data_IF_963807664226
#
_entry.id   IF_963807664226
#
_cell.length_a   1.000
_cell.length_b   1.000
_cell.length_c   1.000
_cell.angle_alpha   90.00
_cell.angle_beta   90.00
_cell.angle_gamma   90.00
#
_symmetry.space_group_name_H-M   'P 1'
#
loop_
_entity.id
_entity.type
_entity.pdbx_description
1 polymer ?
#
# COMPACT_ATOMS: atom_id res chain seq x y z
N UNK A 1 -5.91 7.47 27.62
CA UNK A 1 -5.64 6.44 26.22
C UNK A 1 -6.76 6.51 25.21
N UNK A 2 -6.33 7.51 24.30
CA UNK A 2 -7.47 7.80 23.45
C UNK A 2 -7.29 6.55 22.06
N UNK A 3 -8.07 5.90 21.75
CA UNK A 3 -8.45 4.84 20.76
C UNK A 3 -9.02 5.18 19.57
N UNK A 4 -8.55 5.22 18.16
CA UNK A 4 -9.45 5.82 17.22
C UNK A 4 -9.21 4.51 16.43
N UNK A 5 -10.78 4.15 15.07
CA UNK A 5 -10.74 3.43 15.04
C UNK A 5 -11.02 3.56 13.31
N UNK A 6 -10.52 3.24 12.03
CA UNK A 6 -10.51 3.11 10.86
C UNK A 6 -10.72 1.67 10.30
N UNK A 7 -11.34 2.02 8.93
CA UNK A 7 -12.15 0.76 7.75
C UNK A 7 -11.14 1.53 6.63
N UNK A 8 -10.14 0.39 6.50
CA UNK A 8 -9.75 0.87 5.49
C UNK A 8 -9.68 -0.71 4.35
N UNK A 9 -9.90 -1.25 3.24
CA UNK A 9 -10.64 -1.85 2.50
C UNK A 9 -10.95 -2.80 2.87
N UNK A 10 -12.22 -2.29 3.88
CA UNK A 10 -13.30 -3.52 4.90
C UNK A 10 -12.40 -4.42 6.02
N UNK A 11 -11.32 -3.78 6.36
CA UNK A 11 -10.68 -4.52 7.60
C UNK A 11 -10.33 -3.12 8.62
N UNK A 12 -10.91 -3.64 9.35
CA UNK A 12 -11.00 -2.92 10.78
C UNK A 12 -9.31 -2.87 11.38
N UNK A 13 -9.18 -1.61 11.44
CA UNK A 13 -7.33 -1.24 12.39
C UNK A 13 -7.92 -0.42 13.51
N UNK A 14 -7.09 -0.48 14.43
CA UNK A 14 -7.13 0.66 15.57
C UNK A 14 -5.94 1.23 15.90
N UNK A 15 -5.82 2.59 16.42
CA UNK A 15 -4.85 3.25 16.73
C UNK A 15 -4.88 3.89 17.90
N UNK A 16 -4.23 3.74 19.01
CA UNK A 16 -4.46 3.85 20.47
C UNK A 16 -3.02 4.98 20.83
N UNK A 17 -3.06 6.21 21.26
CA UNK A 17 -2.79 7.17 22.17
C UNK A 17 -2.20 6.94 23.70
N UNK A 18 -1.22 6.70 24.46
CA UNK A 18 -1.17 6.57 25.82
C UNK A 18 -0.46 7.81 26.27
N UNK A 19 -0.65 8.49 27.19
CA UNK A 19 -0.41 10.01 27.69
C UNK A 19 -1.13 11.13 27.42
N UNK A 20 -1.12 12.43 27.96
CA UNK A 20 -0.96 13.70 27.22
C UNK A 20 0.16 13.93 26.43
N UNK A 21 0.37 13.59 25.32
CA UNK A 21 2.15 14.00 24.75
C UNK A 21 1.97 14.35 23.34
N UNK A 22 2.41 14.91 22.93
CA UNK A 22 2.29 15.56 21.35
C UNK A 22 1.93 14.84 20.09
N UNK A 23 1.73 13.26 20.86
CA UNK A 23 0.88 12.55 19.78
C UNK A 23 -0.40 11.95 20.03
N UNK A 24 -1.28 12.63 18.70
CA UNK A 24 -2.93 12.48 18.37
C UNK A 24 -2.75 12.16 17.05
N UNK A 25 -4.11 12.17 16.89
CA UNK A 25 -4.94 11.59 15.46
C UNK A 25 -4.48 12.58 14.53
N UNK A 26 -4.22 13.81 14.71
CA UNK A 26 -3.57 14.77 13.74
C UNK A 26 -2.13 14.74 13.10
N UNK A 27 -1.32 13.76 13.82
CA UNK A 27 -0.63 12.98 13.34
C UNK A 27 -0.82 12.02 11.78
N UNK A 28 -2.35 12.04 11.97
CA UNK A 28 -2.98 10.74 10.72
C UNK A 28 -3.63 12.01 9.63
N UNK A 29 -3.76 12.75 9.00
CA UNK A 29 -4.69 13.66 8.26
C UNK A 29 -5.17 13.08 7.26
N UNK A 30 -4.25 11.56 6.69
CA UNK A 30 -4.87 11.62 5.48
C UNK A 30 -5.45 10.09 5.62
N UNK A 31 -6.12 10.02 6.79
CA UNK A 31 -7.03 8.78 7.61
C UNK A 31 -8.69 9.24 7.99
N UNK A 32 -8.68 10.86 8.04
CA UNK A 32 -10.30 11.04 7.75
C UNK A 32 -11.54 10.43 7.21
N UNK A 33 -11.12 10.07 6.02
CA UNK A 33 -12.12 9.52 5.47
C UNK A 33 -12.48 8.14 5.36
N UNK A 34 -11.25 7.43 6.46
CA UNK A 34 -11.40 6.10 6.65
C UNK A 34 -12.06 5.92 8.27
N UNK A 35 -12.20 6.85 8.75
CA UNK A 35 -12.56 7.03 10.62
C UNK A 35 -14.08 6.27 10.44
N UNK A 36 -14.32 5.52 11.30
CA UNK A 36 -15.38 5.34 11.93
C UNK A 36 -15.31 5.26 13.64
N UNK A 37 -16.50 4.65 13.58
CA UNK A 37 -16.91 4.99 15.42
C UNK A 37 -16.68 3.58 16.09
N UNK A 38 -16.13 3.84 17.37
CA UNK A 38 -15.83 2.83 17.94
C UNK A 38 -16.78 1.64 17.61
N UNK A 39 -15.92 -0.10 18.17
CA UNK A 39 -16.56 -0.65 17.39
C UNK A 39 -15.84 -2.08 18.50
N UNK A 40 -16.74 -3.13 18.61
CA UNK A 40 -16.28 -4.23 19.48
C UNK A 40 -16.20 -5.62 18.39
N UNK A 41 -16.07 -5.16 17.47
CA UNK A 41 -15.08 -6.02 16.18
C UNK A 41 -13.61 -6.26 16.08
N UNK A 42 -13.45 -7.31 16.29
CA UNK A 42 -11.96 -7.45 15.87
C UNK A 42 -11.21 -6.74 14.51
N UNK A 43 -10.07 -6.07 15.31
CA UNK A 43 -8.93 -5.29 14.29
C UNK A 43 -8.05 -6.04 14.19
N UNK A 44 -8.03 -5.78 12.52
CA UNK A 44 -7.40 -6.70 11.89
C UNK A 44 -5.76 -6.50 12.35
N UNK A 45 -5.26 -5.11 12.68
CA UNK A 45 -4.06 -4.48 13.52
C UNK A 45 -4.51 -3.87 14.75
N UNK A 46 -4.02 -3.68 15.85
CA UNK A 46 -3.96 -3.10 17.00
C UNK A 46 -2.72 -2.09 17.12
N UNK A 47 -2.36 -0.98 16.90
CA UNK A 47 -1.19 -0.08 16.87
C UNK A 47 -1.23 0.76 18.53
N UNK A 48 -0.18 0.42 19.11
CA UNK A 48 -0.21 1.52 20.35
C UNK A 48 0.97 2.28 20.01
N UNK A 49 0.79 3.82 20.30
CA UNK A 49 1.35 4.87 21.00
C UNK A 49 1.98 4.85 21.76
N UNK A 50 3.36 4.63 22.52
CA UNK A 50 3.58 5.14 23.73
C UNK A 50 5.36 5.80 23.81
N UNK A 51 5.49 6.98 23.84
CA UNK A 51 7.07 6.98 23.85
C UNK A 51 7.53 6.65 24.55
N UNK A 52 7.18 6.42 25.55
CA UNK A 52 8.17 5.65 26.84
C UNK A 52 8.52 4.60 26.73
N UNK A 53 8.08 4.13 25.49
CA UNK A 53 8.48 2.41 24.94
C UNK A 53 10.40 2.49 24.06
N UNK A 54 11.13 1.24 25.14
CA UNK A 54 12.48 1.57 24.95
C UNK A 54 13.18 0.15 23.54
N UNK A 55 13.82 0.43 23.06
CA UNK A 55 14.22 -0.52 22.05
C UNK A 55 14.77 -1.96 23.04
N UNK A 56 14.17 -2.98 22.61
CA UNK A 56 14.33 -4.27 22.93
C UNK A 56 15.83 -4.55 23.15
N UNK A 57 16.47 -5.12 24.15
CA UNK A 57 18.35 -5.13 24.39
C UNK A 57 18.77 -5.91 23.09
N UNK A 58 20.08 -6.07 22.93
CA UNK A 58 20.47 -6.32 21.92
C UNK A 58 20.90 -7.89 21.88
N UNK A 59 20.90 -8.02 23.02
CA UNK A 59 20.82 -9.58 23.17
C UNK A 59 19.97 -10.67 23.12
N UNK A 60 18.59 -10.30 23.07
CA UNK A 60 17.17 -10.73 22.77
C UNK A 60 16.82 -10.30 21.25
N UNK A 61 17.71 -9.49 20.11
CA UNK A 61 17.45 -9.06 19.14
C UNK A 61 18.68 -9.21 17.88
N UNK A 62 18.52 -9.95 16.86
CA UNK A 62 19.17 -9.96 15.72
C UNK A 62 19.05 -9.11 14.77
N UNK A 63 19.56 -8.30 14.29
CA UNK A 63 20.14 -7.64 12.90
C UNK A 63 19.49 -8.63 11.66
N UNK A 64 18.32 -8.04 10.49
CA UNK A 64 18.13 -8.69 9.89
C UNK A 64 18.14 -7.87 8.17
N UNK A 65 17.93 -7.10 8.26
CA UNK A 65 17.97 -6.39 7.10
C UNK A 65 17.54 -4.62 7.47
N UNK A 66 18.41 -3.98 6.64
CA UNK A 66 18.32 -2.53 6.25
C UNK A 66 17.96 -1.72 5.00
N UNK A 67 16.40 -1.58 4.93
CA UNK A 67 15.98 -1.36 3.62
C UNK A 67 15.96 0.10 3.30
N UNK A 68 16.29 0.44 2.04
CA UNK A 68 15.51 2.16 1.86
C UNK A 68 14.21 2.56 0.91
N UNK A 69 13.03 3.01 1.37
CA UNK A 69 12.01 3.12 0.70
C UNK A 69 11.81 4.68 0.03
N UNK A 70 13.33 4.83 -0.56
CA UNK A 70 13.29 6.14 -1.34
C UNK A 70 12.78 6.70 -0.22
N UNK A 71 12.28 7.19 0.46
CA UNK A 71 11.66 8.59 1.51
C UNK A 71 12.54 8.44 2.84
N UNK A 72 13.34 7.28 3.51
CA UNK A 72 13.87 6.72 4.18
C UNK A 72 14.26 5.27 4.35
N UNK A 73 14.68 4.94 5.54
CA UNK A 73 15.71 3.94 5.36
C UNK A 73 14.69 3.49 6.64
N UNK A 74 14.22 2.00 6.79
CA UNK A 74 13.93 1.29 7.86
C UNK A 74 14.77 0.15 8.18
N UNK A 75 15.21 -0.08 9.39
CA UNK A 75 16.09 -1.26 9.90
C UNK A 75 15.41 -2.22 10.43
N UNK A 76 15.29 -3.47 10.31
CA UNK A 76 14.62 -4.62 11.26
C UNK A 76 15.90 -5.62 11.74
N UNK A 77 15.18 -6.02 13.04
CA UNK A 77 15.80 -7.11 13.63
C UNK A 77 14.47 -8.19 14.12
N UNK A 78 15.18 -9.35 14.19
CA UNK A 78 14.55 -10.08 14.94
C UNK A 78 14.55 -10.47 15.95
N UNK A 79 13.12 -10.87 17.22
CA UNK A 79 13.36 -10.73 18.11
C UNK A 79 13.45 -12.19 18.66
N UNK A 80 14.11 -12.59 19.58
CA UNK A 80 14.36 -13.65 20.65
C UNK A 80 12.70 -13.67 21.35
N UNK A 81 11.94 -14.77 21.16
CA UNK A 81 10.48 -15.29 21.32
C UNK A 81 9.40 -14.78 20.25
N UNK A 82 9.87 -14.21 19.27
CA UNK A 82 8.94 -13.92 17.88
C UNK A 82 8.91 -12.45 17.93
N UNK A 83 8.30 -11.94 17.17
CA UNK A 83 8.27 -10.90 16.84
C UNK A 83 9.52 -9.99 15.63
N UNK A 84 8.93 -8.58 15.88
CA UNK A 84 9.90 -7.75 15.07
C UNK A 84 9.96 -6.39 16.10
N UNK A 85 11.38 -6.28 15.94
CA UNK A 85 11.39 -4.34 15.66
C UNK A 85 11.67 -4.03 14.78
N UNK A 86 11.30 -2.06 14.44
CA UNK A 86 11.80 -1.73 13.50
C UNK A 86 12.28 -0.23 13.70
N UNK A 87 12.88 0.45 13.06
CA UNK A 87 13.95 1.67 13.16
C UNK A 87 13.63 2.69 12.09
N UNK A 88 12.37 2.98 11.60
CA UNK A 88 12.03 4.04 11.06
C UNK A 88 12.54 5.29 10.80
N UNK A 89 13.16 5.55 9.77
CA UNK A 89 14.26 6.79 9.26
C UNK A 89 13.90 7.54 8.47
N UNK A 90 14.02 8.82 8.76
CA UNK A 90 13.94 9.70 7.16
C UNK A 90 14.68 9.89 6.12
N UNK A 91 14.57 10.49 5.67
CA UNK A 91 15.53 10.83 3.85
C UNK A 91 16.72 11.56 4.97
N UNK A 92 16.53 11.99 6.18
CA UNK A 92 18.13 12.56 6.61
C UNK A 92 19.10 11.55 7.54
N UNK A 93 17.94 10.69 7.89
CA UNK A 93 18.82 9.57 8.52
C UNK A 93 18.25 9.92 9.99
N UNK A 94 17.73 11.08 10.21
CA UNK A 94 16.98 10.77 11.31
C UNK A 94 15.71 9.80 12.15
N UNK A 95 15.79 9.38 12.89
CA UNK A 95 14.63 8.27 13.48
C UNK A 95 13.83 8.88 14.08
N UNK A 96 13.01 8.23 12.99
CA UNK A 96 11.13 9.09 13.40
C UNK A 96 10.04 8.00 14.09
N UNK A 97 10.56 6.54 13.94
CA UNK A 97 9.53 5.44 14.98
C UNK A 97 10.31 4.44 15.22
N UNK A 98 10.12 4.18 16.26
CA UNK A 98 10.29 2.65 16.80
C UNK A 98 9.25 1.98 16.90
N UNK A 99 9.27 0.56 16.60
CA UNK A 99 7.59 -0.14 16.16
C UNK A 99 8.76 -1.32 16.67
N UNK A 100 7.72 -1.85 17.75
CA UNK A 100 7.65 -3.27 18.01
C UNK A 100 6.25 -4.09 18.23
N UNK A 101 6.71 -5.56 17.20
CA UNK A 101 5.66 -6.24 16.60
C UNK A 101 5.64 -7.55 17.30
N UNK A 102 4.33 -8.46 17.19
CA UNK A 102 3.75 -9.62 17.37
C UNK A 102 4.45 -10.64 16.32
N UNK A 103 4.78 -11.36 16.15
CA UNK A 103 5.39 -12.50 15.19
C UNK A 103 3.83 -12.48 13.83
N UNK A 104 3.06 -12.02 13.74
CA UNK A 104 1.76 -12.30 13.01
C UNK A 104 1.41 -10.63 12.26
N UNK A 105 1.94 -9.60 12.97
CA UNK A 105 1.88 -8.16 12.68
C UNK A 105 0.77 -7.58 13.02
N UNK A 106 -0.41 -8.44 13.95
CA UNK A 106 -1.79 -7.74 14.63
C UNK A 106 -1.63 -7.00 15.49
N UNK A 107 -0.65 -6.89 16.19
CA UNK A 107 -0.24 -6.13 17.03
C UNK A 107 1.47 -5.33 17.33
N UNK A 108 0.85 -4.07 17.45
CA UNK A 108 2.00 -3.00 17.13
C UNK A 108 2.39 -2.20 18.50
N UNK A 109 3.45 -1.96 18.96
CA UNK A 109 3.57 -0.74 19.80
C UNK A 109 4.56 0.18 19.43
N UNK A 110 4.37 1.51 19.35
CA UNK A 110 5.67 2.00 18.49
C UNK A 110 5.34 3.82 19.66
N UNK A 111 7.06 3.95 19.82
CA UNK A 111 7.46 5.29 20.15
C UNK A 111 7.93 6.05 19.15
N UNK A 112 7.25 7.45 19.17
CA UNK A 112 7.34 8.79 18.05
C UNK A 112 8.82 9.34 18.55
N UNK A 113 9.50 9.84 17.40
CA UNK A 113 10.32 10.80 17.77
C UNK A 113 10.92 12.30 16.77
N UNK A 114 11.22 13.16 17.44
CA UNK A 114 11.29 14.41 16.35
C UNK A 114 10.00 15.25 16.64
N UNK A 115 10.14 16.19 14.94
CA UNK A 115 9.05 17.26 14.73
C UNK A 115 7.92 16.27 14.71
N UNK A 116 6.81 17.18 14.17
CA UNK A 116 5.30 16.52 14.37
C UNK A 116 5.18 15.67 12.64
N UNK A 117 6.52 16.42 12.20
CA UNK A 117 6.13 16.24 10.78
C UNK A 117 7.07 14.77 10.69
N UNK A 118 8.37 14.38 11.50
CA UNK A 118 8.85 12.89 11.97
C UNK A 118 7.72 12.17 12.27
N UNK A 119 7.20 12.24 13.24
CA UNK A 119 6.15 11.54 13.63
C UNK A 119 5.00 11.43 13.22
N UNK A 120 4.64 11.88 12.71
CA UNK A 120 3.67 11.87 11.43
C UNK A 120 3.96 10.93 10.25
N UNK A 121 4.94 11.24 9.51
CA UNK A 121 6.14 10.12 8.88
C UNK A 121 6.06 8.48 9.70
N UNK A 122 6.96 8.48 10.57
CA UNK A 122 7.42 7.52 11.37
C UNK A 122 5.78 6.39 11.42
N UNK A 123 4.62 7.35 12.32
CA UNK A 123 3.52 6.56 12.23
C UNK A 123 2.60 6.20 11.65
N UNK A 124 2.65 7.08 10.01
CA UNK A 124 2.31 6.23 8.90
C UNK A 124 2.81 5.29 8.33
N UNK A 125 4.15 5.59 8.52
CA UNK A 125 4.82 4.25 7.76
C UNK A 125 5.05 2.80 8.52
N UNK A 126 4.73 2.60 9.90
CA UNK A 126 4.35 2.07 11.00
C UNK A 126 3.17 1.44 10.91
N UNK A 127 2.33 2.29 10.31
CA UNK A 127 0.98 1.34 10.08
C UNK A 127 1.14 1.02 8.45
N UNK A 128 1.16 1.18 7.47
CA UNK A 128 1.37 0.90 6.22
C UNK A 128 1.98 -0.01 6.50
N UNK A 129 3.36 -0.30 7.18
CA UNK A 129 4.23 -1.84 7.32
C UNK A 129 3.55 -2.49 7.62
N UNK A 130 2.59 -2.96 9.12
CA UNK A 130 1.67 -3.62 9.41
C UNK A 130 0.66 -4.13 8.89
N UNK A 131 -0.55 -3.23 8.12
CA UNK A 131 -1.32 -3.24 7.44
C UNK A 131 -1.02 -4.31 6.25
N UNK A 132 0.36 -4.26 5.78
CA UNK A 132 1.02 -4.54 4.09
C UNK A 132 1.38 -6.13 4.75
N UNK A 133 1.96 -6.47 6.01
CA UNK A 133 2.40 -7.53 6.55
C UNK A 133 1.19 -8.12 7.51
N UNK A 134 0.37 -8.13 7.79
CA UNK A 134 -0.69 -8.71 8.03
C UNK A 134 -1.78 -8.93 6.68
N UNK A 135 -2.29 -8.21 6.29
CA UNK A 135 -3.11 -7.81 5.16
C UNK A 135 -2.79 -9.24 4.16
N UNK A 136 -1.85 -9.85 4.12
CA UNK A 136 -1.47 -11.19 3.19
C UNK A 136 -2.04 -12.45 3.41
N UNK A 137 -2.09 -12.20 5.19
CA UNK A 137 -2.48 -13.43 5.84
C UNK A 137 -4.49 -13.97 5.50
N UNK A 138 -4.84 -12.05 4.85
CA UNK A 138 -6.29 -11.96 5.00
C UNK A 138 -6.85 -11.43 3.59
N UNK A 139 -5.84 -12.01 2.67
CA UNK A 139 -6.07 -12.01 1.12
C UNK A 139 -6.00 -10.67 0.42
N UNK A 140 -5.28 -10.08 1.36
CA UNK A 140 -5.20 -8.56 0.66
C UNK A 140 -3.41 -8.10 0.60
N UNK A 141 -3.20 -7.14 -0.36
CA UNK A 141 -1.86 -7.16 -1.17
C UNK A 141 -1.97 -5.29 -1.24
N UNK A 142 -0.88 -5.02 -0.14
CA UNK A 142 -0.87 -3.56 -0.88
C UNK A 142 0.26 -2.91 -1.81
N UNK A 143 0.08 -2.40 -2.95
CA UNK A 143 0.82 -2.39 -4.26
C UNK A 143 1.14 -0.89 -4.49
N UNK A 144 2.57 -0.72 -5.04
CA UNK A 144 2.54 0.49 -5.51
C UNK A 144 2.37 0.64 -6.90
N UNK A 145 1.14 1.38 -6.63
CA UNK A 145 0.39 1.84 -8.30
C UNK A 145 -0.36 3.54 -8.27
N UNK A 146 -0.77 3.61 -9.33
CA UNK A 146 -1.73 4.26 -9.24
C UNK A 146 -2.96 3.74 -10.17
N UNK A 147 -3.61 4.30 -9.22
CA UNK A 147 -5.70 3.57 -9.73
C UNK A 147 -6.02 4.34 -10.53
N UNK A 148 -6.83 4.19 -11.51
CA UNK A 148 -7.53 5.03 -12.18
C UNK A 148 -8.96 4.47 -11.87
N UNK A 149 -9.96 5.02 -12.00
CA UNK A 149 -11.64 4.07 -12.07
C UNK A 149 -12.19 4.91 -13.33
N UNK A 150 -13.10 3.88 -14.26
CA UNK A 150 -13.52 4.44 -15.34
C UNK A 150 -15.19 3.13 -15.39
N UNK A 151 -16.22 3.50 -15.95
CA UNK A 151 -17.16 2.79 -16.14
C UNK A 151 -17.62 1.60 -14.71
N UNK A 152 -17.09 2.24 -13.67
CA UNK A 152 -17.36 1.50 -12.42
C UNK A 152 -16.05 0.10 -11.46
N UNK A 153 -15.17 0.11 -12.77
CA UNK A 153 -13.89 -0.60 -12.40
C UNK A 153 -12.61 0.07 -12.77
N UNK A 154 -11.66 -0.18 -11.92
CA UNK A 154 -10.74 0.21 -11.34
C UNK A 154 -9.18 -0.63 -12.19
N UNK A 155 -8.65 0.39 -12.51
CA UNK A 155 -7.54 0.27 -13.19
C UNK A 155 -5.93 0.24 -12.65
N UNK A 156 -5.32 -0.47 -12.11
CA UNK A 156 -3.93 -0.40 -11.51
C UNK A 156 -2.85 0.07 -12.71
N UNK A 157 -1.97 1.06 -11.94
CA UNK A 157 -0.92 1.55 -13.32
C UNK A 157 -0.05 1.40 -12.62
N UNK A 158 1.36 0.11 -12.72
CA UNK A 158 2.31 0.33 -12.06
C UNK A 158 3.63 0.98 -13.03
N UNK A 159 5.00 1.32 -12.35
CA UNK A 159 5.90 1.74 -13.09
C UNK A 159 7.10 1.24 -12.50
N UNK A 160 8.25 1.54 -12.94
CA UNK A 160 9.58 1.20 -11.99
C UNK A 160 9.45 3.44 -11.31
N UNK A 161 9.76 2.86 -10.23
CA UNK A 161 10.08 4.30 -8.83
C UNK A 161 10.56 5.37 -10.09
N UNK A 162 9.77 6.64 -9.60
CA UNK A 162 10.21 7.66 -10.02
C UNK A 162 9.97 8.17 -11.89
N UNK A 163 8.71 6.87 -12.14
CA UNK A 163 8.11 7.44 -13.86
C UNK A 163 6.72 7.19 -13.48
N UNK A 164 6.54 8.03 -14.41
CA UNK A 164 5.18 8.44 -15.50
C UNK A 164 4.09 7.73 -14.85
N UNK A 165 3.49 6.98 -13.59
CA UNK A 165 2.34 6.66 -13.43
C UNK A 165 1.54 7.64 -13.26
N UNK A 166 1.40 8.73 -12.13
CA UNK A 166 0.61 9.89 -12.10
C UNK A 166 0.27 10.85 -13.56
N UNK A 167 1.41 10.58 -14.20
CA UNK A 167 1.08 11.41 -15.33
C UNK A 167 -0.05 10.74 -16.14
N UNK A 168 0.51 9.05 -16.68
CA UNK A 168 -0.36 8.62 -17.17
C UNK A 168 -1.96 8.21 -16.89
N UNK A 169 -1.82 8.35 -15.17
CA UNK A 169 -3.31 8.24 -14.93
C UNK A 169 -4.25 9.95 -14.82
N UNK A 170 -3.66 10.87 -15.18
CA UNK A 170 -3.85 12.26 -15.07
C UNK A 170 -4.34 12.48 -16.70
N UNK A 171 -3.54 11.70 -17.58
CA UNK A 171 -3.91 12.08 -18.82
C UNK A 171 -5.44 10.85 -19.45
N UNK A 172 -5.18 10.50 -18.33
CA UNK A 172 -6.64 9.10 -18.71
C UNK A 172 -7.60 10.12 -17.99
N UNK A 173 -7.13 11.04 -16.90
CA UNK A 173 -8.62 11.70 -16.18
C UNK A 173 -8.94 12.56 -17.08
N UNK A 174 -7.95 13.76 -18.28
CA UNK A 174 -8.21 14.12 -18.99
C UNK A 174 -8.65 14.23 -20.59
N UNK A 175 -8.68 12.83 -20.88
CA UNK A 175 -8.77 12.41 -22.29
C UNK A 175 -10.06 11.56 -22.10
N UNK A 176 -10.29 10.68 -21.20
CA UNK A 176 -11.19 9.55 -21.29
C UNK A 176 -12.52 10.42 -20.27
N UNK A 177 -13.86 10.34 -20.80
CA UNK A 177 -15.02 10.67 -20.05
C UNK A 177 -15.00 9.72 -18.93
N UNK A 178 -15.64 10.62 -17.49
CA UNK A 178 -15.72 9.67 -16.55
C UNK A 178 -14.73 8.90 -15.73
N UNK A 179 -13.48 9.32 -15.94
CA UNK A 179 -12.21 8.48 -15.35
C UNK A 179 -11.96 9.63 -13.97
N UNK A 180 -12.07 9.05 -13.12
CA UNK A 180 -11.54 9.61 -11.80
C UNK A 180 -10.58 8.79 -10.96
N UNK A 181 -9.32 9.34 -10.16
CA UNK A 181 -8.01 9.16 -9.62
C UNK A 181 -9.32 8.51 -7.93
N UNK A 182 -9.01 6.86 -7.74
CA UNK A 182 -8.67 6.32 -6.70
C UNK A 182 -8.06 6.18 -5.74
N UNK A 183 -6.40 6.14 -6.40
CA UNK A 183 -5.82 6.41 -5.11
C UNK A 183 -4.13 6.25 -6.07
N UNK A 184 -3.23 6.96 -5.70
CA UNK A 184 -1.79 7.78 -6.63
C UNK A 184 -0.50 7.44 -5.43
N UNK A 185 -0.39 6.03 -5.47
CA UNK A 185 1.09 5.46 -4.71
C UNK A 185 0.77 4.00 -4.23
N UNK A 186 0.09 4.04 -3.34
CA UNK A 186 -0.28 2.39 -2.37
C UNK A 186 -2.01 2.16 -2.24
N UNK A 187 -2.56 1.83 -3.82
CA UNK A 187 -4.10 1.47 -3.46
C UNK A 187 -3.94 0.09 -2.98
N UNK A 188 -4.95 -0.71 -2.55
CA UNK A 188 -5.11 -2.06 -2.17
C UNK A 188 -5.87 -3.13 -2.76
N UNK A 189 -5.37 -4.16 -3.81
CA UNK A 189 -6.06 -5.08 -4.12
C UNK A 189 -6.37 -5.95 -3.11
N UNK A 190 -7.40 -6.40 -2.99
CA UNK A 190 -8.12 -7.55 -2.14
C UNK A 190 -9.17 -8.61 -2.53
N UNK A 191 -9.18 -9.73 -2.26
CA UNK A 191 -9.87 -11.31 -2.43
C UNK A 191 -11.08 -11.26 -1.95
N UNK A 192 -12.01 -11.24 -2.53
CA UNK A 192 -13.13 -11.49 -1.42
C UNK A 192 -14.06 -11.93 -2.66
N UNK A 193 -14.69 -13.51 -2.30
CA UNK A 193 -15.37 -14.58 -2.92
C UNK A 193 -15.08 -14.79 -4.31
N UNK A 194 -13.85 -15.09 -4.61
CA UNK A 194 -12.98 -15.18 -5.47
C UNK A 194 -12.90 -14.52 -6.56
N UNK A 195 -13.32 -13.26 -6.18
CA UNK A 195 -13.45 -12.03 -7.23
C UNK A 195 -12.23 -11.00 -6.07
N UNK A 196 -11.00 -10.37 -7.61
CA UNK A 196 -10.07 -8.85 -7.05
C UNK A 196 -11.35 -7.57 -7.21
N UNK A 197 -10.90 -7.19 -5.93
CA UNK A 197 -11.61 -5.86 -5.69
C UNK A 197 -10.30 -4.38 -5.85
N UNK A 198 -10.14 -3.35 -5.93
CA UNK A 198 -9.40 -2.97 -5.99
C UNK A 198 -9.75 -1.37 -5.07
N UNK A 199 -9.30 -1.08 -3.83
CA UNK A 199 -9.32 0.12 -2.99
C UNK A 199 -8.34 1.45 -3.20
N UNK A 200 -9.07 2.92 -2.44
CA UNK A 200 -8.56 3.80 -2.22
C UNK A 200 -7.59 3.32 -0.75
N UNK A 201 -6.80 4.38 -0.30
CA UNK A 201 -6.09 3.45 0.88
C UNK A 201 -5.41 4.95 1.60
N UNK A 202 -5.09 5.55 2.63
CA UNK A 202 -4.61 6.85 3.30
C UNK A 202 -2.78 6.87 2.68
N UNK A 203 -2.68 5.78 2.17
CA UNK A 203 -1.32 6.14 1.64
C UNK A 203 -1.18 6.99 0.28
N UNK A 204 -0.82 7.90 -0.06
CA UNK A 204 -0.46 8.42 -1.97
C UNK A 204 0.37 9.01 -1.91
N UNK A 205 0.85 9.55 -3.23
CA UNK A 205 2.37 9.71 -3.28
C UNK A 205 2.17 11.07 -3.52
N UNK A 206 2.82 12.20 -4.46
CA UNK A 206 2.73 13.18 -4.67
C UNK A 206 1.17 14.02 -5.01
N UNK A 207 0.23 13.10 -5.35
CA UNK A 207 -1.03 13.51 -5.39
C UNK A 207 -1.93 13.31 -4.46
N UNK A 208 -2.19 14.06 -3.45
CA UNK A 208 -2.79 13.57 -2.18
C UNK A 208 -4.40 12.96 -3.13
N UNK A 209 -4.48 11.82 -2.61
CA UNK A 209 -5.64 10.81 -3.01
C UNK A 209 -6.16 9.85 -1.79
N UNK A 210 -7.03 10.64 -0.94
CA UNK A 210 -7.25 9.81 0.36
C UNK A 210 -8.85 9.57 0.07
N UNK A 211 -9.02 8.45 -0.73
CA UNK A 211 -10.56 8.19 -0.49
C UNK A 211 -10.95 6.71 0.10
N UNK A 212 -12.01 6.33 0.52
CA UNK A 212 -12.63 5.18 0.94
C UNK A 212 -13.48 4.47 -0.14
N UNK A 213 -13.13 4.26 -1.34
CA UNK A 213 -13.83 3.98 -2.26
C UNK A 213 -13.15 2.46 -2.86
N UNK A 214 -14.35 1.91 -3.04
CA UNK A 214 -14.31 0.08 -3.68
C UNK A 214 -14.44 0.38 -5.80
N UNK A 215 -13.98 -0.84 -6.18
CA UNK A 215 -14.46 -0.98 -7.65
C UNK A 215 -13.91 -2.69 -7.70
N UNK A 216 -14.22 -3.51 -8.56
CA UNK A 216 -13.79 -4.66 -9.02
C UNK A 216 -12.80 -4.18 -9.97
N UNK A 217 -11.35 -4.88 -9.55
CA UNK A 217 -10.29 -4.78 -11.00
C UNK A 217 -10.45 -5.04 -11.91
N UNK A 218 -10.28 -4.26 -13.15
CA UNK A 218 -10.37 -4.10 -14.13
C UNK A 218 -8.87 -5.19 -15.03
N UNK A 219 -8.04 -4.33 -14.98
CA UNK A 219 -6.83 -4.57 -15.61
C UNK A 219 -5.24 -3.95 -14.48
N UNK A 220 -4.22 -4.67 -14.77
CA UNK A 220 -3.26 -4.59 -14.37
C UNK A 220 -1.84 -3.52 -15.26
N UNK A 221 -1.58 -2.69 -15.74
CA UNK A 221 -0.84 -1.88 -16.93
C UNK A 221 1.21 -2.12 -15.92
N UNK A 222 1.78 -2.40 -16.30
CA UNK A 222 3.24 -1.77 -16.39
C UNK A 222 3.34 -0.99 -17.21
N UNK A 223 3.93 0.61 -16.91
CA UNK A 223 4.29 1.44 -17.63
C UNK A 223 5.60 1.47 -18.06
N UNK A 224 6.07 1.48 -19.16
CA UNK A 224 7.62 1.37 -19.70
C UNK A 224 7.57 2.36 -20.70
N UNK A 225 8.62 3.82 -20.54
CA UNK A 225 9.18 5.13 -21.08
C UNK A 225 9.46 4.24 -22.53
N UNK A 226 9.02 4.96 -23.59
CA UNK A 226 9.83 4.07 -25.77
C UNK A 226 9.50 5.42 -26.06
N UNK A 227 9.60 5.33 -27.82
CA UNK A 227 9.99 6.37 -28.79
C UNK A 227 8.45 6.14 -29.14
N UNK A 228 7.82 4.72 -29.41
CA UNK A 228 6.11 4.68 -30.33
C UNK A 228 5.24 4.05 -28.71
N UNK A 229 3.91 4.44 -28.85
CA UNK A 229 3.00 4.06 -28.20
C UNK A 229 2.67 2.67 -28.89
N UNK A 230 2.60 1.63 -27.57
CA UNK A 230 2.28 0.17 -28.28
C UNK A 230 1.62 -0.65 -26.49
N UNK A 231 0.71 -1.18 -26.84
CA UNK A 231 0.45 -1.97 -25.69
C UNK A 231 0.56 -3.61 -26.28
N UNK A 232 1.31 -4.24 -24.84
CA UNK A 232 1.24 -5.56 -25.34
C UNK A 232 0.58 -6.52 -23.94
N UNK A 233 0.16 -7.67 -24.35
CA UNK A 233 -0.39 -8.38 -23.30
C UNK A 233 0.73 -9.48 -22.91
N UNK A 234 1.28 -9.76 -21.47
CA UNK A 234 2.16 -10.44 -21.26
C UNK A 234 2.10 -11.76 -20.76
N UNK A 235 3.45 -12.57 -20.30
CA UNK A 235 2.73 -14.11 -20.21
C UNK A 235 3.01 -14.04 -19.00
N UNK A 236 2.40 -14.85 -18.37
CA UNK A 236 1.87 -15.18 -16.79
C UNK A 236 3.31 -14.93 -16.00
N UNK A 237 4.17 -15.17 -16.43
CA UNK A 237 6.05 -15.49 -15.55
C UNK A 237 6.31 -14.10 -15.77
N UNK A 238 5.77 -13.45 -16.93
CA UNK A 238 6.01 -11.61 -16.89
C UNK A 238 5.23 -10.79 -16.18
N UNK A 239 3.93 -11.48 -15.73
CA UNK A 239 3.24 -10.73 -14.80
C UNK A 239 3.23 -11.23 -13.50
N UNK A 240 3.51 -12.34 -13.08
CA UNK A 240 4.30 -12.10 -11.67
C UNK A 240 5.61 -11.41 -11.84
N UNK A 241 6.53 -11.35 -12.46
CA UNK A 241 7.68 -10.80 -12.24
C UNK A 241 7.44 -9.15 -12.27
N UNK A 242 5.92 -8.71 -12.76
CA UNK A 242 5.63 -7.29 -12.55
C UNK A 242 5.05 -6.88 -11.16
N UNK A 243 4.32 -8.15 -10.74
CA UNK A 243 3.28 -7.81 -9.51
C UNK A 243 4.06 -7.73 -8.01
N UNK A 244 4.78 -9.00 -7.96
CA UNK A 244 5.26 -9.52 -6.84
C UNK A 244 6.35 -8.30 -6.17
N UNK A 245 7.05 -7.61 -7.35
CA UNK A 245 7.79 -6.30 -6.73
C UNK A 245 7.32 -5.35 -6.50
N UNK A 246 5.92 -4.96 -7.20
CA UNK A 246 5.32 -4.08 -6.71
C UNK A 246 3.99 -3.79 -5.75
N UNK A 247 4.51 -5.25 -5.17
CA UNK A 247 3.90 -5.28 -3.43
C UNK A 247 4.55 -4.79 -2.62
N UNK A 248 3.96 -4.45 -1.57
CA UNK A 248 4.66 -4.27 -0.35
C UNK A 248 4.41 -5.37 0.42
N UNK A 249 5.94 -5.91 0.39
CA UNK A 249 6.29 -7.18 1.09
C UNK A 249 7.83 -7.24 1.57
N UNK A 250 8.02 -8.51 2.66
CA UNK A 250 9.59 -8.33 3.00
C UNK A 250 10.20 -9.65 2.76
N UNK A 251 11.21 -9.95 1.87
CA UNK A 251 11.01 -11.47 1.35
C UNK A 251 12.71 -11.85 2.37
N UNK A 252 12.82 -11.27 3.69
CA UNK A 252 13.55 -12.14 4.36
C UNK A 252 12.40 -13.10 5.35
N UNK A 253 11.45 -12.20 5.40
CA UNK A 253 10.06 -13.11 5.99
C UNK A 253 9.41 -13.86 5.10
N UNK A 254 9.76 -15.62 5.43
CA UNK A 254 9.46 -16.41 4.10
C UNK A 254 7.98 -16.74 4.38
N UNK A 255 7.33 -16.18 5.50
CA UNK A 255 5.76 -16.41 5.53
C UNK A 255 5.03 -14.95 4.55
N UNK A 256 5.22 -14.01 4.96
CA UNK A 256 4.52 -13.16 4.50
C UNK A 256 5.56 -12.89 3.14
N UNK A 257 6.37 -13.22 2.57
CA UNK A 257 6.83 -13.54 1.23
C UNK A 257 6.13 -14.18 0.36
N UNK A 258 6.12 -15.71 1.01
CA UNK A 258 5.39 -16.75 0.60
C UNK A 258 3.90 -16.43 0.21
N UNK A 259 3.36 -15.79 1.22
CA UNK A 259 1.75 -15.71 0.52
C UNK A 259 1.49 -14.20 -0.09
N UNK A 260 2.13 -13.55 -0.24
CA UNK A 260 2.35 -12.60 -1.12
C UNK A 260 2.43 -13.40 -2.39
N UNK A 261 3.37 -14.32 -3.02
CA UNK A 261 3.02 -14.86 -3.93
C UNK A 261 2.20 -15.89 -4.67
N UNK A 262 1.62 -16.39 -3.47
CA UNK A 262 0.40 -17.21 -3.44
C UNK A 262 -0.76 -16.31 -3.85
N UNK A 263 -1.15 -14.92 -3.13
CA UNK A 263 -1.80 -14.24 -3.73
C UNK A 263 -1.85 -13.48 -4.75
N UNK A 264 -0.53 -13.30 -5.22
CA UNK A 264 -0.11 -12.80 -6.62
C UNK A 264 -0.42 -13.98 -7.83
N UNK A 265 0.17 -15.45 -7.15
CA UNK A 265 -0.37 -16.38 -8.49
C UNK A 265 -2.01 -16.54 -8.52
N UNK A 266 -2.89 -16.02 -7.02
CA UNK A 266 -4.22 -16.61 -7.43
C UNK A 266 -4.94 -15.00 -8.00
N UNK A 267 -4.22 -14.11 -8.03
CA UNK A 267 -4.32 -12.88 -8.34
C UNK A 267 -4.41 -12.91 -10.23
N UNK A 268 -3.87 -13.79 -10.78
CA UNK A 268 -3.11 -13.67 -12.20
C UNK A 268 -3.90 -14.97 -12.73
N UNK A 269 -5.10 -15.89 -11.73
CA UNK A 269 -5.80 -16.97 -12.41
C UNK A 269 -7.22 -16.60 -12.60
N UNK A 270 -7.37 -15.32 -11.95
CA UNK A 270 -8.86 -14.99 -11.86
C UNK A 270 -9.15 -13.69 -12.60
N UNK A 271 -8.25 -12.79 -12.70
CA UNK A 271 -8.28 -11.45 -13.23
C UNK A 271 -7.95 -11.75 -14.46
N UNK A 272 -8.36 -10.02 -15.32
CA UNK A 272 -8.13 -10.46 -16.65
C UNK A 272 -6.76 -9.96 -16.72
N UNK A 273 -6.23 -10.20 -18.07
CA UNK A 273 -4.46 -10.39 -18.67
C UNK A 273 -4.06 -8.71 -18.11
N UNK A 274 -2.59 -9.05 -17.60
CA UNK A 274 -1.65 -8.20 -17.15
C UNK A 274 -0.58 -7.52 -18.48
N UNK A 275 -1.23 -6.28 -18.59
CA UNK A 275 -0.49 -5.81 -20.13
C UNK A 275 1.00 -4.98 -19.58
N UNK A 276 1.75 -4.67 -20.68
CA UNK A 276 3.29 -3.60 -20.80
C UNK A 276 2.21 -2.57 -21.84
N UNK A 277 2.78 -1.02 -21.12
CA UNK A 277 1.94 -0.02 -21.91
C UNK A 277 3.50 0.58 -22.09
N UNK A 278 4.18 0.41 -24.00
CA UNK A 278 5.62 1.28 -23.90
C UNK A 278 5.01 2.53 -24.46
N UNK A 279 5.23 3.78 -23.75
CA UNK A 279 4.83 4.84 -24.13
C UNK A 279 5.51 5.90 -23.83
N UNK A 280 4.79 7.13 -25.18
CA UNK A 280 5.28 8.33 -24.35
C UNK A 280 3.73 8.84 -23.57
N UNK A 281 4.60 10.16 -23.08
CA UNK A 281 3.54 11.08 -21.82
C UNK A 281 2.45 11.85 -22.13
N UNK A 282 1.60 10.98 -23.79
CA UNK A 282 0.95 11.79 -24.21
C UNK A 282 -0.10 11.09 -24.24
N UNK A 283 -1.73 12.03 -24.98
CA UNK A 283 -2.98 11.59 -24.50
C UNK A 283 -3.42 10.37 -25.80
N UNK A 284 -2.19 9.89 -26.83
CA UNK A 284 -2.59 9.19 -27.27
C UNK A 284 -2.02 7.58 -26.82
N UNK A 285 -1.19 7.62 -25.61
CA UNK A 285 -0.67 6.29 -25.15
C UNK A 285 -2.16 6.27 -24.13
N UNK A 286 -2.90 7.91 -23.19
CA UNK A 286 -3.81 7.19 -22.19
C UNK A 286 -4.99 6.31 -23.28
N UNK A 287 -5.12 6.76 -24.19
CA UNK A 287 -6.62 6.31 -25.38
C UNK A 287 -6.38 4.99 -25.81
N UNK A 288 -4.86 4.62 -26.18
CA UNK A 288 -4.16 3.18 -26.54
C UNK A 288 -4.69 2.33 -25.60
N UNK A 289 -4.13 2.82 -24.22
CA UNK A 289 -4.56 1.72 -23.06
C UNK A 289 -5.75 1.23 -22.75
N UNK A 290 -6.84 2.90 -22.71
CA UNK A 290 -8.13 2.54 -22.39
C UNK A 290 -8.95 1.50 -23.35
N UNK A 291 -8.32 1.88 -24.57
CA UNK A 291 -9.32 1.32 -25.64
C UNK A 291 -8.98 -0.24 -25.38
N UNK A 292 -7.89 -1.02 -25.03
CA UNK A 292 -7.25 -2.07 -24.99
C UNK A 292 -7.77 -2.81 -23.95
N UNK A 293 -7.95 -1.65 -22.51
CA UNK A 293 -7.81 -2.76 -21.33
C UNK A 293 -9.46 -2.44 -20.72
N UNK A 294 -9.81 -1.46 -21.23
CA UNK A 294 -11.55 -1.24 -20.56
C UNK A 294 -12.34 -1.97 -20.70
N UNK A 295 -13.26 -2.48 -19.87
CA UNK A 295 -14.07 -3.11 -19.56
C UNK A 295 -15.32 -1.71 -20.19
N UNK A 296 -15.96 -2.32 -21.13
CA UNK A 296 -16.88 -1.59 -21.53
C UNK A 296 -18.35 -1.75 -20.82
N UNK A 297 -19.41 -1.58 -20.68
CA UNK A 297 -20.62 -1.48 -20.32
C UNK A 297 -21.46 -2.20 -21.25
N UNK A 298 -22.34 -3.26 -21.13
CA UNK A 298 -22.78 -3.90 -22.15
C UNK A 298 -23.93 -3.16 -23.09
N UNK A 299 -23.69 -3.00 -24.26
CA UNK A 299 -24.68 -2.32 -24.63
C UNK A 299 -26.22 -2.70 -24.52
N UNK A 300 -26.78 -2.46 -23.81
CA UNK A 300 -28.21 -2.43 -23.50
C UNK A 300 -29.22 -2.39 -24.95
#
# INVERSE_FOLDING_TARGET
>A
MKKHFFDIAEHKISVSFVGETANDIFLLPSYEPFKIKETDEDCMLSLTVDDSLKPINKELRERIDIFDTGNGKTIVDSVKGGGYQFIVKDINGDSCCLLQTNSDYSIGNCALNGTRLMRSFGLNTAIMMLYAFRGVELGTLLIHASLVRNNGYGYAITAKSGTVKSTHTNLWIQNIEGSDLMNDDNPIIRIIDNKFYVYGSPWSGKTPCYRNIKAPLGAIVKIERAKRNRMEKVSYATAFGIIVPACSTMKWDKGVFGKTCDLVIKLLELTPPVYKLHCLPDAEAALLCYDTIAIKPDRQ
#
